data_IF_875917283197
#
_entry.id   IF_875917283197
#
_cell.length_a   1.000
_cell.length_b   1.000
_cell.length_c   1.000
_cell.angle_alpha   90.00
_cell.angle_beta   90.00
_cell.angle_gamma   90.00
#
_symmetry.space_group_name_H-M   'P 1'
#
loop_
_entity.id
_entity.type
_entity.pdbx_description
1 polymer ?
#
# COMPACT_ATOMS: atom_id res chain seq x y z
N UNK A 1 -4.40 -12.84 -15.11
CA UNK A 1 -5.36 -12.31 -14.11
C UNK A 1 -5.46 -11.38 -14.83
N UNK A 2 -7.17 -11.96 -15.48
CA UNK A 2 -7.57 -10.70 -16.73
C UNK A 2 -9.28 -10.43 -16.04
N UNK A 3 -9.18 -8.97 -15.45
CA UNK A 3 -10.48 -8.55 -15.45
C UNK A 3 -10.78 -7.44 -16.26
N UNK A 4 -12.51 -7.91 -16.17
CA UNK A 4 -13.27 -6.30 -17.27
C UNK A 4 -12.91 -5.28 -16.76
N UNK A 5 -12.31 -4.02 -17.39
CA UNK A 5 -12.37 -2.46 -16.80
C UNK A 5 -13.27 -1.90 -17.72
N UNK A 6 -13.43 -0.79 -17.11
CA UNK A 6 -14.29 0.71 -17.24
C UNK A 6 -14.57 0.67 -18.76
N UNK A 7 -13.35 0.20 -19.72
CA UNK A 7 -13.54 0.77 -21.06
C UNK A 7 -14.92 -0.41 -21.82
N UNK A 8 -14.72 -1.37 -20.78
CA UNK A 8 -15.58 -3.03 -21.34
C UNK A 8 -17.11 -2.98 -21.28
N UNK A 9 -17.56 -1.76 -20.84
CA UNK A 9 -19.19 -1.59 -19.79
C UNK A 9 -19.46 -0.05 -20.70
N UNK A 10 -20.91 -0.07 -20.92
CA UNK A 10 -21.68 1.30 -20.89
C UNK A 10 -21.70 1.87 -19.70
N UNK A 11 -21.36 2.99 -19.49
CA UNK A 11 -21.75 3.49 -18.13
C UNK A 11 -22.79 5.01 -18.21
N UNK A 12 -23.10 5.21 -19.26
CA UNK A 12 -24.07 6.57 -19.80
C UNK A 12 -24.94 6.17 -19.29
N UNK A 13 -25.57 7.49 -18.43
CA UNK A 13 -26.64 7.50 -17.16
C UNK A 13 -26.96 6.85 -16.35
N UNK A 14 -25.94 5.90 -16.39
CA UNK A 14 -25.84 4.82 -15.16
C UNK A 14 -25.62 5.23 -14.01
N UNK A 15 -25.50 5.00 -12.69
CA UNK A 15 -25.13 5.22 -10.99
C UNK A 15 -23.82 4.39 -11.12
N UNK A 16 -22.77 5.03 -11.23
CA UNK A 16 -21.33 4.31 -11.41
C UNK A 16 -20.80 4.38 -9.22
N UNK A 17 -21.06 3.14 -8.66
CA UNK A 17 -20.16 3.53 -7.27
C UNK A 17 -18.56 3.24 -8.10
N UNK A 18 -17.94 4.14 -7.70
CA UNK A 18 -16.47 4.36 -7.62
C UNK A 18 -16.09 4.08 -6.02
N UNK A 19 -15.22 3.22 -6.09
CA UNK A 19 -14.45 3.13 -4.88
C UNK A 19 -12.79 3.44 -5.19
N UNK A 20 -12.31 4.95 -5.05
CA UNK A 20 -11.16 5.16 -4.50
C UNK A 20 -10.26 4.86 -3.71
N UNK A 21 -8.92 5.37 -3.53
CA UNK A 21 -8.06 5.54 -2.54
C UNK A 21 -8.22 7.14 -2.10
N UNK A 22 -8.70 7.66 -1.30
CA UNK A 22 -7.82 9.27 -1.37
C UNK A 22 -7.68 9.10 0.39
N UNK A 23 -7.40 8.00 0.54
CA UNK A 23 -6.15 8.21 2.32
C UNK A 23 -5.11 9.17 1.78
N UNK A 24 -5.26 10.57 1.88
CA UNK A 24 -4.09 11.01 2.22
C UNK A 24 -4.14 11.80 3.14
N UNK A 25 -2.89 12.19 3.15
CA UNK A 25 -1.73 12.77 4.16
C UNK A 25 -2.53 14.18 4.46
N UNK A 26 -3.14 14.68 5.60
CA UNK A 26 -3.46 16.12 6.08
C UNK A 26 -2.73 16.61 6.95
N UNK A 27 -2.53 17.94 7.45
CA UNK A 27 -2.20 18.87 8.54
C UNK A 27 -3.12 19.55 8.28
N UNK A 28 -3.81 20.16 9.61
CA UNK A 28 -4.85 21.29 9.88
C UNK A 28 -5.64 21.36 8.63
N UNK A 29 -6.42 20.00 8.32
CA UNK A 29 -7.08 19.73 7.05
C UNK A 29 -7.12 20.28 5.59
N UNK A 30 -5.34 20.40 5.79
CA UNK A 30 -4.98 20.85 4.40
C UNK A 30 -4.19 19.46 3.58
N UNK A 31 -4.50 19.49 2.85
CA UNK A 31 -4.17 18.20 2.01
C UNK A 31 -2.46 18.58 1.98
N UNK A 32 -1.27 17.88 2.22
CA UNK A 32 -0.11 17.80 2.05
C UNK A 32 0.66 16.94 0.72
N UNK A 33 0.06 16.08 0.67
CA UNK A 33 0.46 15.07 -0.17
C UNK A 33 -0.82 14.68 -1.09
N UNK A 34 -1.66 14.70 -2.86
CA UNK A 34 -2.40 14.82 -3.60
C UNK A 34 -2.04 13.19 -4.32
N UNK A 35 -0.73 12.76 -4.33
CA UNK A 35 -0.53 11.81 -5.41
C UNK A 35 -1.33 10.03 -5.77
N UNK A 36 -2.66 10.48 -4.44
CA UNK A 36 -3.37 9.07 -4.64
C UNK A 36 -4.56 9.72 -5.33
N UNK A 37 -5.11 10.96 -4.89
CA UNK A 37 -5.81 11.70 -5.98
C UNK A 37 -5.73 12.01 -7.20
N UNK A 38 -4.47 12.45 -7.64
CA UNK A 38 -3.78 12.20 -9.39
C UNK A 38 -4.08 10.95 -9.76
N UNK A 39 -3.56 10.24 -9.03
CA UNK A 39 -3.73 8.44 -9.66
C UNK A 39 -5.00 7.76 -9.39
N UNK A 40 -6.62 8.86 -9.31
CA UNK A 40 -7.39 8.13 -9.45
C UNK A 40 -8.28 8.77 -10.49
N UNK A 41 -7.56 10.25 -11.24
CA UNK A 41 -8.22 11.57 -12.20
C UNK A 41 -8.75 10.45 -13.47
N UNK A 42 -7.51 9.60 -14.13
CA UNK A 42 -7.57 8.96 -15.26
C UNK A 42 -8.93 8.19 -15.43
N UNK A 43 -9.34 7.51 -14.29
CA UNK A 43 -10.66 6.60 -13.89
C UNK A 43 -11.56 7.74 -13.52
N UNK A 44 -11.90 8.85 -13.25
CA UNK A 44 -12.92 9.92 -12.66
C UNK A 44 -12.91 10.65 -14.10
N UNK A 45 -12.27 10.84 -14.66
CA UNK A 45 -12.26 11.34 -16.12
C UNK A 45 -13.20 10.50 -17.10
N UNK A 46 -12.61 9.57 -17.24
CA UNK A 46 -13.15 8.66 -18.11
C UNK A 46 -14.34 8.45 -17.84
N UNK A 47 -15.24 7.87 -16.27
CA UNK A 47 -16.47 7.59 -16.42
C UNK A 47 -17.61 8.90 -16.20
N UNK A 48 -16.86 10.10 -16.08
CA UNK A 48 -17.42 11.03 -15.96
C UNK A 48 -17.34 11.99 -17.41
N UNK A 49 -16.67 11.91 -18.44
CA UNK A 49 -16.63 11.93 -19.84
C UNK A 49 -17.58 11.11 -20.60
N UNK A 50 -17.94 9.71 -19.92
CA UNK A 50 -18.59 9.04 -20.85
C UNK A 50 -19.85 9.03 -20.42
N UNK A 51 -20.11 9.77 -19.47
CA UNK A 51 -21.83 10.27 -18.91
C UNK A 51 -22.16 9.68 -18.01
N UNK A 52 -21.43 8.56 -16.95
CA UNK A 52 -21.74 8.36 -15.23
C UNK A 52 -22.09 9.41 -14.63
N UNK A 53 -23.16 9.08 -13.51
CA UNK A 53 -23.69 9.47 -12.56
C UNK A 53 -22.60 9.15 -11.49
N UNK A 54 -21.65 9.98 -11.03
CA UNK A 54 -20.70 9.23 -10.44
C UNK A 54 -20.62 9.53 -8.49
N UNK A 55 -20.12 8.16 -8.20
CA UNK A 55 -20.62 8.38 -6.79
C UNK A 55 -19.24 7.77 -6.42
N UNK A 56 -18.54 8.64 -5.80
CA UNK A 56 -16.96 8.10 -5.11
C UNK A 56 -17.39 7.91 -4.00
N UNK A 57 -16.81 6.97 -3.46
CA UNK A 57 -16.31 6.76 -1.40
C UNK A 57 -14.85 6.24 -1.43
N UNK A 58 -14.45 7.02 -0.48
CA UNK A 58 -13.21 5.88 0.24
C UNK A 58 -12.90 6.40 1.52
N UNK A 59 -12.24 5.52 1.93
CA UNK A 59 -11.90 5.81 3.43
C UNK A 59 -10.94 6.89 3.83
N UNK A 60 -10.66 7.34 4.94
CA UNK A 60 -9.49 8.56 5.50
C UNK A 60 -9.30 8.33 6.58
N UNK A 61 -7.84 7.88 6.94
CA UNK A 61 -7.39 7.61 7.92
C UNK A 61 -8.07 6.75 8.86
N UNK A 62 -8.24 6.62 10.58
CA UNK A 62 -8.59 5.82 11.43
C UNK A 62 -9.18 6.38 11.99
N UNK A 63 -10.94 6.71 11.88
CA UNK A 63 -11.83 7.35 12.96
C UNK A 63 -11.99 6.26 13.15
N UNK A 64 -12.79 6.79 14.96
CA UNK A 64 -14.06 6.05 15.53
C UNK A 64 -15.60 6.11 14.25
N UNK A 65 -15.91 4.99 14.21
CA UNK A 65 -17.06 4.72 13.79
C UNK A 65 -18.47 5.28 13.67
N UNK A 66 -18.22 7.12 13.60
CA UNK A 66 -19.12 8.16 14.59
C UNK A 66 -20.78 7.99 13.87
N UNK A 67 -21.06 7.01 12.60
CA UNK A 67 -22.18 7.63 12.22
C UNK A 67 -22.79 5.86 12.40
N UNK A 68 -22.23 5.33 13.05
CA UNK A 68 -22.80 3.74 13.77
C UNK A 68 -23.54 3.91 15.42
N UNK A 69 -24.48 3.72 16.05
CA UNK A 69 -24.91 4.11 16.88
C UNK A 69 -24.03 3.81 17.64
N UNK A 70 -23.35 3.91 19.31
CA UNK A 70 -23.01 3.12 20.30
C UNK A 70 -21.79 2.51 19.65
N UNK A 71 -21.08 3.20 19.09
CA UNK A 71 -20.00 3.02 18.70
C UNK A 71 -18.60 3.39 19.73
N UNK A 72 -17.84 2.28 19.79
CA UNK A 72 -16.79 2.09 20.65
C UNK A 72 -15.57 2.94 20.50
N UNK A 73 -14.93 2.81 22.00
CA UNK A 73 -13.53 3.30 21.54
C UNK A 73 -12.16 2.48 20.68
N UNK A 74 -11.03 3.13 19.96
CA UNK A 74 -10.30 2.62 19.60
C UNK A 74 -9.39 1.58 20.28
N UNK A 75 -8.43 0.58 19.68
CA UNK A 75 -7.83 -0.67 20.48
C UNK A 75 -6.73 -0.27 21.57
N UNK A 76 -6.40 1.44 21.28
CA UNK A 76 -5.75 2.42 22.33
C UNK A 76 -5.99 2.90 22.99
N UNK A 77 -6.91 3.32 22.76
CA UNK A 77 -7.83 4.19 23.87
C UNK A 77 -8.64 3.07 25.13
N UNK A 78 -9.01 1.77 24.44
CA UNK A 78 -9.72 0.29 25.35
C UNK A 78 -8.41 0.23 26.20
N UNK A 79 -7.02 0.06 25.88
CA UNK A 79 -5.86 -0.14 26.69
C UNK A 79 -5.37 1.24 27.39
N UNK A 80 -6.10 1.77 27.52
CA UNK A 80 -5.76 3.60 28.09
C UNK A 80 -6.90 3.47 29.41
N UNK A 81 -8.09 3.16 28.92
CA UNK A 81 -9.20 2.73 29.68
C UNK A 81 -9.04 2.08 31.19
N UNK A 82 -8.35 0.50 29.96
CA UNK A 82 -8.59 -0.13 31.07
C UNK A 82 -7.28 -0.09 32.38
N UNK A 83 -6.28 0.65 32.34
CA UNK A 83 -5.27 0.86 32.64
C UNK A 83 -5.96 2.02 34.04
N UNK A 84 -6.99 2.46 34.23
CA UNK A 84 -7.52 3.44 34.79
C UNK A 84 -8.11 2.75 36.09
N UNK A 85 -8.08 3.28 37.59
CA UNK A 85 -9.11 2.55 38.48
C UNK A 85 -10.64 2.28 37.74
N UNK A 86 -11.14 1.12 38.01
CA UNK A 86 -12.65 1.08 37.61
C UNK A 86 -13.47 1.73 37.75
N UNK A 87 -13.67 2.89 38.70
CA UNK A 87 -14.74 4.32 39.22
C UNK A 87 -14.47 5.07 37.86
N UNK A 88 -13.58 5.31 37.55
CA UNK A 88 -13.17 6.81 36.54
C UNK A 88 -13.38 5.91 34.97
N UNK A 89 -13.21 4.31 34.45
CA UNK A 89 -13.11 3.80 33.40
C UNK A 89 -14.68 4.54 32.77
N UNK A 90 -15.77 4.13 33.37
CA UNK A 90 -17.07 4.59 32.48
C UNK A 90 -16.50 6.40 32.43
N UNK A 91 -15.95 7.20 33.44
CA UNK A 91 -16.08 8.70 32.96
C UNK A 91 -15.29 9.05 31.63
N UNK A 92 -14.05 8.16 31.79
CA UNK A 92 -12.93 7.96 30.37
C UNK A 92 -13.67 7.83 29.34
N UNK A 93 -14.44 6.72 29.49
CA UNK A 93 -15.00 5.85 27.74
C UNK A 93 -15.87 7.12 27.60
N UNK A 94 -16.50 8.07 28.27
CA UNK A 94 -17.14 9.05 27.66
C UNK A 94 -16.53 10.25 26.98
N UNK A 95 -15.50 10.67 27.98
CA UNK A 95 -14.77 11.72 27.57
C UNK A 95 -14.16 10.92 25.74
N UNK A 96 -13.87 10.14 25.49
CA UNK A 96 -13.32 9.05 24.72
C UNK A 96 -14.10 9.34 23.31
N UNK A 97 -15.16 8.99 23.79
CA UNK A 97 -16.65 9.15 22.70
C UNK A 97 -16.79 10.63 22.39
N UNK A 98 -17.45 11.54 23.03
CA UNK A 98 -17.26 12.91 22.95
C UNK A 98 -16.18 13.74 22.43
N UNK A 99 -15.09 13.34 22.62
CA UNK A 99 -13.82 14.47 21.62
C UNK A 99 -13.90 13.44 20.48
N UNK A 100 -14.32 11.95 20.02
CA UNK A 100 -14.57 11.38 18.95
C UNK A 100 -15.60 11.94 17.89
N UNK A 101 -16.79 12.36 19.06
CA UNK A 101 -17.88 13.22 17.90
C UNK A 101 -17.57 14.37 17.68
N UNK A 102 -17.04 15.47 18.58
CA UNK A 102 -16.06 16.63 18.04
C UNK A 102 -15.30 16.72 16.98
N UNK A 103 -14.54 15.79 17.16
CA UNK A 103 -12.90 15.86 16.56
C UNK A 103 -12.73 15.07 15.06
N UNK A 104 -13.72 14.15 15.02
CA UNK A 104 -12.91 13.01 14.08
C UNK A 104 -14.04 13.67 12.78
N UNK A 105 -15.34 14.16 12.86
CA UNK A 105 -15.68 14.72 11.73
C UNK A 105 -14.79 16.12 10.49
N UNK A 106 -14.37 16.54 11.72
CA UNK A 106 -13.37 17.40 11.22
C UNK A 106 -11.98 16.93 10.97
N UNK A 107 -11.47 15.98 11.35
CA UNK A 107 -10.11 15.88 11.22
C UNK A 107 -10.16 14.44 9.91
N UNK A 108 -10.96 14.20 9.92
CA UNK A 108 -10.99 12.85 8.82
C UNK A 108 -12.45 12.70 7.91
N UNK A 109 -12.53 13.86 7.57
CA UNK A 109 -13.89 14.26 6.51
C UNK A 109 -13.14 14.45 5.26
N UNK A 110 -13.75 13.64 4.77
CA UNK A 110 -13.25 14.04 2.82
C UNK A 110 -13.70 15.32 2.09
N UNK A 111 -14.36 16.14 2.70
CA UNK A 111 -14.56 17.29 2.20
C UNK A 111 -13.32 18.01 1.37
N UNK A 112 -12.47 18.28 2.16
CA UNK A 112 -11.33 18.82 1.51
C UNK A 112 -10.95 18.22 0.40
N UNK A 113 -10.91 16.56 0.05
CA UNK A 113 -11.05 16.09 -0.97
C UNK A 113 -12.19 16.50 -2.08
N UNK A 114 -12.75 16.44 -1.83
CA UNK A 114 -14.18 16.73 -2.39
C UNK A 114 -14.25 18.24 -2.89
N UNK A 115 -13.90 19.17 -2.62
CA UNK A 115 -13.20 20.81 -2.66
C UNK A 115 -11.57 20.31 -3.78
N UNK A 116 -10.85 19.62 -3.27
CA UNK A 116 -9.68 19.82 -4.44
C UNK A 116 -9.96 18.91 -5.60
N UNK A 117 -10.87 18.06 -6.00
CA UNK A 117 -11.61 17.58 -7.00
C UNK A 117 -12.46 18.71 -7.91
N UNK A 118 -13.22 19.47 -6.90
CA UNK A 118 -13.44 20.20 -7.88
C UNK A 118 -12.62 21.45 -8.44
N UNK A 119 -11.50 21.67 -7.84
CA UNK A 119 -10.47 22.62 -8.79
C UNK A 119 -9.71 22.15 -9.55
N UNK A 120 -9.53 20.53 -9.35
CA UNK A 120 -8.84 20.14 -10.27
C UNK A 120 -10.32 19.77 -11.35
N UNK A 121 -11.30 19.49 -11.38
CA UNK A 121 -12.13 19.11 -12.59
C UNK A 121 -12.74 20.44 -12.67
N UNK A 122 -12.36 21.63 -13.33
CA UNK A 122 -13.48 22.60 -13.13
C UNK A 122 -14.58 22.53 -14.44
N UNK A 123 -14.44 21.84 -15.01
CA UNK A 123 -15.29 21.72 -16.46
C UNK A 123 -16.15 20.74 -15.61
N UNK A 124 -16.44 20.24 -14.37
CA UNK A 124 -17.64 19.07 -13.82
C UNK A 124 -18.28 19.99 -12.73
N UNK A 125 -19.14 19.38 -12.23
CA UNK A 125 -20.05 19.37 -11.14
C UNK A 125 -19.58 18.11 -9.92
N UNK A 126 -18.55 18.63 -8.73
CA UNK A 126 -18.35 18.01 -8.01
C UNK A 126 -19.27 18.41 -6.75
N UNK A 127 -19.98 17.65 -5.97
CA UNK A 127 -20.32 17.85 -4.89
C UNK A 127 -19.96 17.04 -3.71
N UNK A 128 -20.38 17.07 -2.70
CA UNK A 128 -20.17 16.11 -1.32
C UNK A 128 -21.38 16.15 -0.69
N UNK A 129 -21.35 14.89 0.01
CA UNK A 129 -22.68 14.16 0.83
C UNK A 129 -21.86 14.28 2.31
N UNK A 130 -22.52 14.82 3.53
CA UNK A 130 -22.00 14.00 4.36
C UNK A 130 -22.40 13.26 5.27
N UNK A 131 -22.98 12.28 4.96
CA UNK A 131 -22.93 11.11 4.90
C UNK A 131 -22.72 10.21 3.99
N UNK A 132 -22.56 8.87 4.21
CA UNK A 132 -22.15 7.34 3.37
C UNK A 132 -23.80 6.98 2.80
N UNK A 133 -24.61 6.73 3.39
CA UNK A 133 -25.87 6.01 3.13
C UNK A 133 -27.11 6.94 3.44
N UNK A 134 -26.84 7.62 4.08
CA UNK A 134 -27.78 8.86 4.78
C UNK A 134 -28.75 10.00 3.91
N UNK A 135 -29.86 10.66 4.43
CA UNK A 135 -30.83 11.23 3.41
C UNK A 135 -29.92 12.41 2.54
N UNK A 136 -28.82 12.84 3.26
CA UNK A 136 -27.83 13.94 2.20
C UNK A 136 -27.18 13.08 1.11
N UNK A 137 -26.55 11.61 1.21
CA UNK A 137 -26.04 10.93 0.25
C UNK A 137 -27.38 10.66 -0.55
N UNK A 138 -28.27 10.20 -0.26
CA UNK A 138 -29.75 9.66 -1.14
C UNK A 138 -30.10 10.80 -2.19
N UNK A 139 -30.60 12.49 -1.15
CA UNK A 139 -30.25 13.21 -2.11
C UNK A 139 -29.40 14.01 -3.09
N UNK A 140 -28.30 13.76 -3.01
CA UNK A 140 -27.13 14.60 -3.65
C UNK A 140 -27.44 13.11 -4.96
N UNK A 141 -26.94 12.00 -4.42
CA UNK A 141 -27.45 10.87 -5.85
C UNK A 141 -28.55 10.79 -6.83
N UNK A 142 -29.53 11.01 -6.09
CA UNK A 142 -31.01 11.39 -6.62
C UNK A 142 -30.70 12.73 -7.74
N UNK A 143 -29.89 13.58 -7.50
CA UNK A 143 -29.49 15.14 -8.30
C UNK A 143 -28.49 14.61 -8.92
N UNK A 144 -28.05 13.74 -9.70
CA UNK A 144 -26.85 13.77 -10.88
C UNK A 144 -27.83 13.53 -11.64
N UNK A 145 -26.58 14.32 -12.78
CA UNK A 145 -26.74 14.43 -13.94
C UNK A 145 -25.42 13.59 -14.95
N UNK A 146 -26.05 13.17 -15.81
CA UNK A 146 -24.70 12.49 -16.98
C UNK A 146 -24.01 13.11 -16.70
N UNK A 147 -22.27 12.92 -16.12
CA UNK A 147 -21.15 13.49 -15.53
C UNK A 147 -20.91 13.83 -14.46
N UNK A 148 -21.42 14.23 -13.55
CA UNK A 148 -21.81 14.86 -12.50
C UNK A 148 -21.11 13.69 -11.29
N UNK A 149 -20.55 14.10 -10.38
CA UNK A 149 -19.84 14.26 -9.21
C UNK A 149 -20.62 14.09 -7.90
N UNK A 150 -20.27 12.90 -7.21
CA UNK A 150 -20.90 13.13 -5.68
C UNK A 150 -19.64 12.39 -4.88
N UNK A 151 -19.47 12.83 -3.85
CA UNK A 151 -17.89 12.56 -3.32
C UNK A 151 -19.08 12.18 -1.86
N UNK A 152 -18.94 11.00 -1.50
CA UNK A 152 -19.40 10.36 0.17
C UNK A 152 -18.46 10.77 0.87
N UNK A 153 -19.33 10.85 1.87
CA UNK A 153 -18.04 11.08 3.28
C UNK A 153 -17.32 9.78 3.66
N UNK A 154 -16.66 9.60 4.88
CA UNK A 154 -15.26 8.85 4.80
C UNK A 154 -16.14 7.48 5.15
N UNK A 155 -16.21 6.38 4.60
CA UNK A 155 -16.69 5.02 5.09
C UNK A 155 -16.30 4.53 6.23
N UNK A 156 -15.00 4.58 7.01
CA UNK A 156 -14.65 4.13 8.38
C UNK A 156 -15.67 4.57 9.31
N UNK A 157 -16.53 6.27 9.07
CA UNK A 157 -17.38 6.44 9.90
C UNK A 157 -18.11 5.24 10.33
N UNK A 158 -18.89 4.32 9.00
CA UNK A 158 -19.43 3.55 9.41
C UNK A 158 -18.61 2.40 9.58
N UNK A 159 -19.17 1.34 10.74
CA UNK A 159 -18.31 0.72 11.57
C UNK A 159 -18.81 -1.39 10.78
N UNK A 160 -19.66 -0.82 10.23
CA UNK A 160 -20.10 -2.21 8.73
C UNK A 160 -18.61 -2.34 7.73
N UNK A 161 -18.30 -0.77 7.49
CA UNK A 161 -17.37 -1.30 6.24
C UNK A 161 -16.04 -2.11 6.23
N UNK A 162 -15.73 -1.89 7.54
CA UNK A 162 -13.83 -2.39 7.92
C UNK A 162 -14.78 -4.29 8.16
N UNK A 163 -16.00 -4.44 8.79
CA UNK A 163 -16.31 -5.59 8.84
C UNK A 163 -16.71 -6.39 7.23
N UNK A 164 -17.25 -6.02 6.65
CA UNK A 164 -17.87 -6.22 5.52
C UNK A 164 -19.32 -6.56 5.54
N UNK A 165 -19.96 -5.96 6.61
CA UNK A 165 -21.32 -6.15 6.98
C UNK A 165 -22.35 -6.07 5.14
N UNK A 166 -23.07 -6.89 5.34
CA UNK A 166 -23.84 -7.20 4.10
C UNK A 166 -25.21 -5.72 4.09
N UNK A 167 -25.99 -5.45 5.44
CA UNK A 167 -26.87 -4.80 5.41
C UNK A 167 -26.23 -3.47 4.93
N UNK A 168 -24.98 -3.05 5.61
CA UNK A 168 -24.41 -1.82 4.86
C UNK A 168 -24.09 -2.30 3.35
N UNK A 169 -23.42 -2.98 2.69
CA UNK A 169 -23.58 -3.47 1.54
C UNK A 169 -24.56 -3.36 0.44
N UNK A 170 -25.60 -4.00 1.10
CA UNK A 170 -27.64 -3.55 0.57
C UNK A 170 -27.78 -2.05 0.51
N UNK A 171 -27.52 -1.01 1.79
CA UNK A 171 -27.80 0.44 1.25
C UNK A 171 -26.67 0.59 -0.11
N UNK A 172 -25.62 0.19 0.48
CA UNK A 172 -24.70 1.04 -1.14
C UNK A 172 -24.64 0.37 -2.22
N UNK A 173 -25.67 -0.08 -2.32
CA UNK A 173 -26.35 -0.75 -3.27
C UNK A 173 -27.12 -0.06 -4.62
N UNK A 174 -28.19 0.83 -3.47
CA UNK A 174 -28.90 1.81 -3.55
C UNK A 174 -28.56 2.75 -4.52
N UNK A 175 -27.24 2.64 -4.60
CA UNK A 175 -26.40 3.93 -5.73
C UNK A 175 -25.74 3.49 -6.70
N UNK A 176 -25.52 1.91 -6.92
CA UNK A 176 -24.70 1.20 -7.65
C UNK A 176 -25.58 0.40 -8.93
N UNK A 177 -25.81 0.93 -9.90
CA UNK A 177 -25.91 -0.01 -11.45
C UNK A 177 -24.60 -0.49 -11.78
N UNK A 178 -23.21 0.02 -11.85
CA UNK A 178 -21.96 -0.62 -11.91
C UNK A 178 -21.27 -0.17 -10.93
N UNK A 179 -20.59 -0.99 -10.11
CA UNK A 179 -19.42 -1.34 -9.59
C UNK A 179 -18.20 -0.75 -9.88
N UNK A 180 -17.22 0.17 -9.62
CA UNK A 180 -15.92 0.40 -10.41
C UNK A 180 -14.90 0.42 -8.71
N UNK A 181 -13.88 -0.83 -9.24
CA UNK A 181 -13.05 -0.64 -7.96
C UNK A 181 -11.53 -0.16 -8.68
N UNK A 182 -10.95 1.19 -7.69
CA UNK A 182 -9.91 1.42 -8.52
C UNK A 182 -8.56 2.14 -7.28
N UNK A 183 -9.05 1.19 -6.20
CA UNK A 183 -8.28 1.16 -4.84
C UNK A 183 -7.79 0.52 -4.73
N UNK A 184 -6.50 0.06 -5.18
CA UNK A 184 -5.56 -1.06 -5.29
C UNK A 184 -4.98 -1.11 -4.12
N UNK A 185 -4.67 -0.21 -3.16
CA UNK A 185 -3.95 -0.06 -1.65
C UNK A 185 -4.61 -0.73 -1.02
N UNK A 186 -5.98 -0.74 -1.26
CA UNK A 186 -6.96 -1.28 0.33
C UNK A 186 -7.51 -2.54 -0.58
N UNK A 187 -6.81 -3.37 -1.94
CA UNK A 187 -7.44 -4.31 -2.45
C UNK A 187 -7.49 -5.52 -1.69
N UNK A 188 -6.66 -5.59 -1.12
CA UNK A 188 -6.35 -7.01 -0.26
C UNK A 188 -7.24 -7.18 0.77
N UNK A 189 -8.02 -6.56 1.84
CA UNK A 189 -9.30 -6.23 2.48
C UNK A 189 -10.64 -6.58 1.76
N UNK A 190 -11.20 -7.23 2.76
CA UNK A 190 -12.83 -7.77 1.75
C UNK A 190 -13.67 -6.99 3.08
N UNK A 191 -13.22 -5.42 2.56
CA UNK A 191 -14.34 -4.65 3.44
C UNK A 191 -15.55 -4.32 2.60
N UNK A 192 -16.73 -3.73 3.00
CA UNK A 192 -17.97 -3.61 2.08
C UNK A 192 -17.88 -2.60 0.96
N UNK A 193 -16.84 -1.32 1.03
CA UNK A 193 -16.96 -0.71 -0.61
C UNK A 193 -15.92 -1.44 -1.09
N UNK A 194 -14.76 -2.09 -0.59
CA UNK A 194 -13.76 -2.60 -1.50
C UNK A 194 -14.11 -4.13 -2.47
N UNK A 195 -15.20 -5.05 -1.70
CA UNK A 195 -15.53 -6.32 -2.25
C UNK A 195 -16.97 -6.58 -1.96
N UNK A 196 -17.13 -5.87 -0.66
CA UNK A 196 -18.04 -6.85 -0.14
C UNK A 196 -19.58 -6.63 -1.08
N UNK A 197 -19.97 -4.87 -1.74
CA UNK A 197 -20.72 -5.13 -3.07
C UNK A 197 -20.87 -6.51 -4.15
N UNK A 198 -19.71 -6.37 -4.43
CA UNK A 198 -19.40 -7.53 -5.40
C UNK A 198 -19.60 -8.85 -4.84
N UNK A 199 -19.13 -9.24 -4.26
CA UNK A 199 -19.14 -10.56 -3.34
C UNK A 199 -20.45 -10.92 -2.64
N UNK A 200 -21.44 -10.05 -2.58
CA UNK A 200 -22.72 -10.24 -1.89
C UNK A 200 -23.91 -10.67 -3.43
N UNK A 201 -23.37 -10.39 -4.51
CA UNK A 201 -23.63 -10.05 -5.51
C UNK A 201 -24.78 -9.00 -5.98
N UNK A 202 -24.63 -7.78 -5.23
CA UNK A 202 -25.53 -6.52 -5.21
C UNK A 202 -25.11 -5.55 -6.57
N UNK A 203 -23.95 -5.76 -6.73
CA UNK A 203 -23.62 -5.44 -8.20
C UNK A 203 -23.36 -6.31 -9.29
N UNK A 204 -24.29 -6.33 -10.26
CA UNK A 204 -24.50 -7.36 -11.37
C UNK A 204 -23.09 -7.30 -12.52
N UNK A 205 -22.60 -5.74 -12.29
CA UNK A 205 -21.29 -5.25 -13.33
C UNK A 205 -20.24 -4.92 -12.52
N UNK A 206 -18.96 -5.70 -11.95
CA UNK A 206 -18.08 -5.13 -10.93
C UNK A 206 -17.00 -4.99 -11.89
N UNK A 207 -16.01 -3.77 -12.14
CA UNK A 207 -14.86 -3.89 -13.13
C UNK A 207 -14.02 -3.22 -12.51
N UNK A 208 -12.67 -2.95 -12.94
CA UNK A 208 -11.68 -2.55 -12.24
C UNK A 208 -11.50 -0.75 -13.15
N UNK A 209 -10.84 0.01 -11.92
CA UNK A 209 -10.81 1.32 -12.96
C UNK A 209 -9.04 1.35 -13.36
N UNK A 210 -8.68 1.98 -14.02
CA UNK A 210 -7.19 2.46 -14.68
C UNK A 210 -5.84 2.20 -13.80
N UNK A 211 -6.39 2.48 -12.35
CA UNK A 211 -5.15 1.89 -11.51
C UNK A 211 -5.03 0.73 -11.18
N UNK A 212 -6.33 0.50 -10.80
CA UNK A 212 -6.31 -1.86 -10.68
C UNK A 212 -5.56 -2.09 -11.80
N UNK A 213 -6.22 -2.09 -13.06
CA UNK A 213 -5.95 -2.28 -14.32
C UNK A 213 -4.26 -2.17 -14.45
N UNK A 214 -3.62 -1.22 -14.61
CA UNK A 214 -2.48 -1.26 -14.39
C UNK A 214 -1.52 -1.89 -13.09
N UNK A 215 -2.33 -1.65 -11.82
CA UNK A 215 -1.18 -2.56 -11.18
C UNK A 215 -1.58 -4.19 -11.57
N UNK A 216 -2.57 -4.44 -11.69
CA UNK A 216 -2.46 -5.58 -12.17
C UNK A 216 -1.73 -6.54 -13.42
N UNK A 217 -1.79 -5.32 -14.43
CA UNK A 217 -0.77 -5.01 -15.30
C UNK A 217 0.64 -6.06 -15.20
N UNK A 218 1.37 -5.09 -14.53
CA UNK A 218 2.48 -4.68 -14.37
C UNK A 218 2.84 -5.86 -13.28
N UNK A 219 1.89 -6.17 -11.85
CA UNK A 219 2.44 -7.49 -11.14
C UNK A 219 2.00 -8.42 -11.78
N UNK A 220 1.42 -8.76 -12.44
CA UNK A 220 1.26 -10.46 -12.57
C UNK A 220 2.03 -10.53 -14.04
N UNK A 221 2.23 -9.81 -14.77
CA UNK A 221 3.90 -9.94 -16.42
C UNK A 221 4.47 -10.08 -15.00
N UNK A 222 5.14 -9.75 -14.45
CA UNK A 222 6.29 -8.85 -13.59
C UNK A 222 6.87 -10.50 -13.01
N UNK A 223 5.79 -10.87 -11.79
CA UNK A 223 5.65 -12.19 -11.03
C UNK A 223 5.29 -14.01 -11.64
N UNK A 224 4.12 -13.30 -12.72
CA UNK A 224 4.07 -14.85 -13.06
C UNK A 224 4.58 -14.76 -14.49
N UNK A 225 4.59 -14.14 -15.05
CA UNK A 225 5.40 -14.17 -17.18
C UNK A 225 6.55 -13.18 -17.05
N UNK A 226 7.28 -13.17 -16.27
CA UNK A 226 8.80 -12.34 -16.71
C UNK A 226 9.22 -12.56 -17.34
N UNK A 227 9.91 -11.64 -18.38
CA UNK A 227 10.57 -11.40 -18.88
C UNK A 227 12.02 -11.25 -18.14
N UNK A 228 12.72 -12.87 -18.73
CA UNK A 228 14.56 -12.98 -17.81
C UNK A 228 15.44 -12.64 -18.16
N UNK A 229 16.74 -12.31 -17.23
CA UNK A 229 16.64 -12.84 -15.95
C UNK A 229 15.58 -11.54 -14.97
N UNK A 230 15.18 -11.97 -13.93
CA UNK A 230 14.16 -11.76 -12.89
C UNK A 230 15.00 -11.79 -11.73
N UNK A 231 15.04 -10.34 -11.29
CA UNK A 231 15.72 -10.40 -10.07
C UNK A 231 14.33 -9.48 -8.93
N UNK A 232 14.25 -10.29 -7.90
CA UNK A 232 13.76 -9.74 -6.94
C UNK A 232 14.79 -9.24 -5.94
N UNK A 233 14.01 -7.76 -5.15
CA UNK A 233 14.63 -7.39 -4.15
C UNK A 233 14.14 -7.05 -3.11
N UNK A 234 14.45 -7.48 -1.91
CA UNK A 234 14.04 -7.19 -0.37
C UNK A 234 14.59 -6.90 0.33
N UNK A 235 13.88 -5.54 1.09
CA UNK A 235 14.80 -4.98 2.23
C UNK A 235 13.28 -4.34 3.31
N UNK A 236 14.22 -3.93 4.45
CA UNK A 236 12.98 -3.54 4.88
C UNK A 236 13.92 -4.04 6.43
N UNK A 237 12.94 -4.17 7.94
CA UNK A 237 13.71 -4.18 8.97
C UNK A 237 13.48 -5.79 9.57
N UNK A 238 12.14 -6.52 9.34
CA UNK A 238 12.23 -7.98 9.73
C UNK A 238 12.15 -9.11 8.66
N UNK A 239 13.05 -10.08 8.91
CA UNK A 239 12.58 -11.59 7.95
C UNK A 239 11.27 -11.64 8.30
N UNK A 240 10.24 -11.90 9.50
CA UNK A 240 8.99 -12.02 9.90
C UNK A 240 8.16 -11.74 9.20
N UNK A 241 8.29 -10.08 8.38
CA UNK A 241 7.19 -9.88 7.40
C UNK A 241 7.50 -9.71 5.98
N UNK A 242 8.15 -10.47 5.86
CA UNK A 242 8.73 -10.96 4.37
C UNK A 242 8.43 -12.66 4.11
N UNK A 243 8.43 -13.51 5.18
CA UNK A 243 8.85 -14.96 4.85
C UNK A 243 8.18 -15.22 3.53
N UNK A 244 6.74 -14.87 3.44
CA UNK A 244 5.89 -15.36 2.38
C UNK A 244 6.41 -15.25 1.13
N UNK A 245 6.81 -13.53 1.20
CA UNK A 245 7.02 -13.16 -0.14
C UNK A 245 7.76 -13.76 -0.94
N UNK A 246 9.56 -13.84 0.17
CA UNK A 246 10.75 -14.98 -0.46
C UNK A 246 10.35 -15.80 -0.74
N UNK A 247 9.77 -16.90 0.10
CA UNK A 247 9.01 -18.00 -0.22
C UNK A 247 8.11 -18.30 -1.50
N UNK A 248 7.34 -17.35 -2.48
CA UNK A 248 7.20 -17.02 -3.24
C UNK A 248 7.57 -16.87 -4.21
N UNK A 249 8.78 -15.63 -4.08
CA UNK A 249 9.88 -15.32 -5.23
C UNK A 249 10.83 -16.21 -5.26
N UNK A 250 11.27 -17.18 -4.49
CA UNK A 250 11.98 -18.35 -4.29
C UNK A 250 11.80 -19.53 -5.67
N UNK A 251 10.51 -19.43 -6.12
CA UNK A 251 9.96 -20.12 -6.87
C UNK A 251 9.72 -19.67 -8.23
N UNK A 252 9.94 -18.26 -8.65
CA UNK A 252 9.95 -17.67 -9.56
C UNK A 252 10.93 -16.86 -10.14
N UNK A 253 11.46 -16.23 -9.13
CA UNK A 253 12.94 -15.17 -9.84
C UNK A 253 13.99 -16.08 -9.81
N UNK A 254 15.32 -15.53 -10.72
CA UNK A 254 16.64 -16.07 -11.07
C UNK A 254 17.30 -15.78 -10.04
N UNK A 255 17.58 -14.58 -9.38
CA UNK A 255 17.70 -13.72 -8.34
C UNK A 255 17.27 -13.10 -7.07
N UNK A 256 17.68 -13.58 -6.21
CA UNK A 256 17.12 -12.58 -4.87
C UNK A 256 17.90 -11.84 -3.86
N UNK A 257 17.83 -10.47 -4.23
CA UNK A 257 18.86 -9.63 -3.52
C UNK A 257 17.94 -9.47 -1.82
N UNK A 258 18.72 -10.04 -0.90
CA UNK A 258 18.15 -9.45 0.58
C UNK A 258 19.31 -8.03 1.01
N UNK A 259 18.20 -7.38 1.38
CA UNK A 259 19.16 -6.21 2.26
C UNK A 259 18.16 -5.58 3.68
N UNK A 260 18.67 -4.09 3.86
CA UNK A 260 18.41 -3.68 5.11
C UNK A 260 18.25 -4.70 6.36
N UNK A 261 17.74 -4.19 7.23
CA UNK A 261 18.02 -5.04 8.76
C UNK A 261 17.53 -6.62 8.78
N UNK A 262 16.70 -6.43 7.66
CA UNK A 262 16.49 -8.48 7.59
C UNK A 262 17.38 -9.29 7.18
N UNK A 263 18.46 -8.69 6.74
CA UNK A 263 19.78 -9.24 6.24
C UNK A 263 20.47 -9.82 6.85
N UNK A 264 20.76 -8.85 8.82
CA UNK A 264 21.27 -9.52 9.49
C UNK A 264 20.70 -10.82 10.21
N UNK A 265 19.67 -10.99 10.26
CA UNK A 265 19.34 -12.61 10.40
C UNK A 265 19.68 -13.79 9.54
N UNK A 266 20.05 -13.27 8.72
CA UNK A 266 20.50 -14.13 7.47
C UNK A 266 22.15 -14.05 7.47
N UNK A 267 23.21 -13.34 8.01
CA UNK A 267 23.85 -12.93 8.26
C UNK A 267 24.78 -14.24 9.53
N UNK A 268 23.72 -13.88 10.76
CA UNK A 268 23.87 -14.62 11.72
C UNK A 268 23.74 -16.28 11.65
N UNK A 269 22.84 -16.79 10.11
CA UNK A 269 22.32 -17.77 9.99
C UNK A 269 23.95 -18.10 9.33
N UNK A 270 24.49 -17.23 8.55
CA UNK A 270 25.70 -17.76 7.55
C UNK A 270 27.01 -17.92 8.78
N UNK A 271 26.92 -17.79 10.12
CA UNK A 271 27.70 -17.93 11.22
C UNK A 271 28.55 -16.45 11.84
N UNK A 272 28.19 -15.13 11.00
CA UNK A 272 28.86 -13.92 11.32
C UNK A 272 27.84 -13.33 12.44
N UNK A 273 28.81 -12.51 13.09
CA UNK A 273 28.06 -11.41 14.23
C UNK A 273 27.58 -10.42 13.75
N UNK A 274 26.70 -10.09 14.70
CA UNK A 274 25.63 -8.74 13.58
C UNK A 274 26.02 -7.48 15.11
N UNK A 275 27.06 -7.35 15.62
CA UNK A 275 26.50 -6.28 17.06
C UNK A 275 25.28 -5.88 17.65
N UNK A 276 25.36 -5.11 17.67
CA UNK A 276 23.44 -4.37 18.20
C UNK A 276 22.55 -4.32 17.05
N UNK A 277 22.87 -4.52 15.52
CA UNK A 277 22.03 -4.80 14.61
C UNK A 277 20.79 -5.37 15.03
N UNK A 278 19.65 -5.17 14.27
CA UNK A 278 18.21 -5.80 14.40
C UNK A 278 18.98 -7.16 13.91
N UNK A 279 18.13 -7.98 15.15
CA UNK A 279 17.90 -8.96 15.05
C UNK A 279 17.01 -10.13 15.26
N UNK A 280 16.35 -11.22 14.79
CA UNK A 280 15.11 -11.78 14.78
C UNK A 280 15.95 -13.51 15.24
N UNK A 281 16.09 -13.80 16.74
CA UNK A 281 17.17 -14.49 17.09
C UNK A 281 16.23 -15.89 16.97
N UNK A 282 14.52 -16.02 17.00
CA UNK A 282 13.78 -17.01 17.03
C UNK A 282 13.73 -16.90 14.85
N UNK A 283 14.04 -16.52 14.49
CA UNK A 283 13.95 -16.57 12.86
C UNK A 283 15.32 -17.18 12.10
N UNK A 284 16.49 -17.24 12.94
CA UNK A 284 17.58 -17.64 12.39
C UNK A 284 17.79 -19.20 12.21
N UNK A 285 16.92 -19.78 12.46
CA UNK A 285 16.69 -21.28 11.30
C UNK A 285 16.22 -21.09 10.25
N UNK A 286 15.07 -20.18 10.50
CA UNK A 286 14.35 -20.24 9.42
C UNK A 286 14.76 -19.75 7.85
N UNK A 287 16.01 -18.21 8.06
CA UNK A 287 16.94 -17.55 7.20
C UNK A 287 17.88 -19.32 7.00
N UNK A 288 18.26 -20.05 7.64
CA UNK A 288 18.91 -20.96 7.05
C UNK A 288 18.32 -22.11 6.14
N UNK A 289 16.69 -22.29 6.18
CA UNK A 289 15.92 -22.53 5.52
C UNK A 289 15.90 -22.22 3.90
N UNK A 290 15.26 -20.92 4.31
CA UNK A 290 15.63 -20.19 3.39
C UNK A 290 16.85 -20.39 2.19
N UNK A 291 17.88 -19.83 3.02
CA UNK A 291 19.31 -20.30 2.29
C UNK A 291 19.15 -21.48 1.47
N UNK A 292 19.40 -22.32 2.08
CA UNK A 292 19.18 -23.60 1.82
C UNK A 292 18.14 -24.15 0.44
N UNK A 293 16.49 -23.56 0.38
CA UNK A 293 15.74 -23.46 -0.36
C UNK A 293 16.50 -22.92 -1.63
N UNK A 294 16.35 -21.89 -1.58
CA UNK A 294 17.48 -21.03 -2.86
C UNK A 294 18.59 -21.78 -3.72
N UNK A 295 18.67 -22.59 -2.63
CA UNK A 295 20.20 -23.28 -3.55
C UNK A 295 19.49 -24.25 -4.55
N UNK A 296 18.55 -25.06 -3.19
CA UNK A 296 17.98 -26.24 -4.27
C UNK A 296 17.24 -25.68 -5.14
N UNK A 297 16.87 -24.53 -5.22
CA UNK A 297 16.07 -24.00 -6.58
C UNK A 297 16.53 -23.42 -7.76
N UNK A 298 18.04 -23.67 -7.48
CA UNK A 298 18.96 -22.64 -8.04
C UNK A 298 18.70 -21.42 -8.10
N UNK A 299 18.27 -20.76 -7.22
CA UNK A 299 17.78 -19.06 -7.01
C UNK A 299 19.47 -18.62 -6.71
N UNK A 300 19.44 -17.61 -6.86
CA UNK A 300 21.02 -16.88 -6.64
C UNK A 300 20.46 -15.92 -5.37
N UNK A 301 20.86 -16.45 -4.30
CA UNK A 301 20.70 -15.59 -3.52
C UNK A 301 21.66 -14.37 -3.08
N UNK A 302 21.28 -13.29 -2.98
CA UNK A 302 22.46 -12.38 -2.82
C UNK A 302 22.42 -11.68 -1.49
N UNK A 303 23.48 -11.40 -0.26
CA UNK A 303 23.45 -11.06 0.78
C UNK A 303 24.33 -9.83 1.11
N UNK A 304 24.47 -8.98 2.20
CA UNK A 304 25.53 -8.00 2.12
C UNK A 304 27.04 -8.69 2.23
N UNK A 305 28.20 -8.31 1.41
CA UNK A 305 29.15 -8.72 2.34
C UNK A 305 30.09 -8.08 2.91
N UNK A 306 29.81 -6.85 2.66
CA UNK A 306 30.56 -5.81 3.72
C UNK A 306 29.26 -4.23 4.50
N UNK A 307 29.12 -3.29 5.58
CA UNK A 307 28.22 -3.18 6.10
C UNK A 307 28.46 -1.64 6.33
N UNK A 308 27.75 -0.65 6.09
CA UNK A 308 28.05 0.50 6.91
C UNK A 308 27.33 0.28 8.16
N UNK A 309 28.38 0.78 9.36
CA UNK A 309 28.00 0.32 11.03
C UNK A 309 28.12 1.80 11.58
N UNK A 310 27.47 1.81 12.74
CA UNK A 310 27.48 3.11 13.62
C UNK A 310 27.30 3.08 14.69
N UNK A 311 27.90 3.63 15.55
CA UNK A 311 27.86 3.52 16.93
C UNK A 311 26.34 3.73 17.99
N UNK A 312 25.66 4.24 17.26
CA UNK A 312 23.82 4.57 17.69
C UNK A 312 23.19 5.23 16.39
N UNK A 313 21.83 4.97 16.48
CA UNK A 313 20.93 5.13 15.54
C UNK A 313 20.44 6.35 15.79
N UNK A 314 21.16 7.11 14.84
CA UNK A 314 21.22 8.69 14.33
C UNK A 314 21.94 8.78 12.85
N UNK A 315 21.42 10.07 12.44
CA UNK A 315 22.28 10.49 11.13
C UNK A 315 23.66 11.11 11.27
N UNK A 316 23.89 11.52 12.78
CA UNK A 316 25.02 11.87 12.66
C UNK A 316 25.87 10.80 13.58
N UNK A 317 26.00 9.69 13.97
CA UNK A 317 26.72 8.82 14.55
C UNK A 317 28.15 8.90 13.41
N UNK A 318 29.00 8.27 14.44
CA UNK A 318 30.32 7.89 14.12
C UNK A 318 30.02 6.48 13.25
N UNK A 319 30.87 6.59 11.63
CA UNK A 319 30.75 5.35 11.01
C UNK A 319 31.85 4.97 10.65
N UNK A 320 31.29 3.82 9.99
CA UNK A 320 32.52 3.06 9.13
C UNK A 320 32.33 1.60 8.52
N UNK A 321 33.29 1.34 7.39
CA UNK A 321 32.46 -0.14 7.08
C UNK A 321 33.32 -1.34 7.06
N UNK A 322 32.66 -2.40 7.45
CA UNK A 322 33.29 -3.74 7.85
C UNK A 322 32.72 -4.50 7.03
N UNK A 323 33.74 -5.20 6.83
CA UNK A 323 33.20 -6.87 6.27
C UNK A 323 33.01 -7.67 7.45
N UNK A 324 32.71 -9.21 7.48
CA UNK A 324 32.46 -10.51 7.59
C UNK A 324 31.77 -9.72 9.24
N UNK A 325 32.16 -9.72 10.58
CA UNK A 325 31.60 -9.67 11.87
C UNK A 325 31.60 -8.12 12.51
N UNK A 326 30.34 -7.60 12.61
CA UNK A 326 29.80 -6.54 13.46
C UNK A 326 30.37 -6.53 14.73
N UNK A 327 31.06 -5.63 14.81
CA UNK A 327 31.64 -6.05 16.41
C UNK A 327 30.57 -4.86 17.31
N UNK A 328 30.62 -5.77 18.95
CA UNK A 328 29.75 -5.27 19.55
C UNK A 328 29.52 -3.96 19.85
N UNK A 329 29.03 -2.95 20.20
CA UNK A 329 29.11 -1.93 20.68
C UNK A 329 28.62 -0.87 19.39
N UNK A 330 28.21 -1.28 18.28
CA UNK A 330 27.90 -1.25 16.92
C UNK A 330 26.91 -2.15 16.16
N UNK A 331 26.05 -1.06 15.44
CA UNK A 331 24.59 -2.03 14.40
C UNK A 331 24.93 -1.54 13.05
N UNK A 332 24.37 -2.55 11.79
CA UNK A 332 24.82 -2.48 10.59
C UNK A 332 23.45 -1.20 10.47
N UNK A 333 23.70 -0.03 9.62
CA UNK A 333 22.44 0.69 8.77
C UNK A 333 22.43 0.63 7.47
N UNK A 334 23.38 0.58 6.75
CA UNK A 334 23.30 0.34 5.41
C UNK A 334 24.18 -0.37 5.05
N UNK A 335 24.22 -1.21 3.40
CA UNK A 335 24.89 -1.57 2.80
C UNK A 335 26.45 -1.05 2.48
N UNK A 336 27.35 -1.87 2.72
CA UNK A 336 28.80 -1.58 1.98
C UNK A 336 28.98 -1.30 0.65
N UNK A 337 30.29 -0.89 0.09
CA UNK A 337 30.28 -0.20 -1.07
C UNK A 337 30.69 -1.88 -2.15
N UNK A 338 31.15 -3.00 -1.30
CA UNK A 338 31.40 -4.01 -2.08
C UNK A 338 29.94 -4.48 -2.34
N UNK A 339 28.91 -4.90 -0.97
CA UNK A 339 27.90 -4.91 -1.76
C UNK A 339 27.15 -4.28 -2.74
N UNK A 340 27.47 -3.16 -2.82
CA UNK A 340 26.64 -1.90 -3.61
C UNK A 340 27.15 -2.18 -5.41
N UNK A 341 28.25 -2.51 -4.85
CA UNK A 341 28.87 -3.16 -6.47
C UNK A 341 28.18 -4.26 -6.85
N UNK A 342 28.11 -5.02 -6.09
CA UNK A 342 27.65 -6.68 -6.00
C UNK A 342 26.37 -6.73 -6.59
N UNK A 343 25.47 -5.90 -5.80
CA UNK A 343 24.13 -5.80 -5.87
C UNK A 343 23.85 -5.11 -7.31
N UNK A 344 24.25 -3.99 -7.40
CA UNK A 344 24.05 -3.19 -8.60
C UNK A 344 24.71 -4.17 -10.00
N UNK A 345 25.45 -4.46 -10.16
CA UNK A 345 25.85 -5.83 -11.45
C UNK A 345 24.70 -6.70 -11.46
N UNK A 346 24.24 -7.03 -10.71
CA UNK A 346 23.29 -8.12 -10.85
C UNK A 346 22.06 -6.96 -11.40
N UNK A 347 21.91 -6.34 -10.44
CA UNK A 347 20.03 -5.19 -11.42
C UNK A 347 20.56 -4.51 -12.31
N UNK A 348 21.69 -4.75 -12.95
CA UNK A 348 22.17 -4.05 -14.69
C UNK A 348 22.16 -5.19 -15.62
N UNK A 349 22.02 -6.48 -15.24
CA UNK A 349 21.52 -7.93 -15.90
C UNK A 349 20.03 -8.04 -16.25
N UNK A 350 19.57 -7.41 -15.50
CA UNK A 350 18.10 -7.82 -15.05
C UNK A 350 17.27 -7.28 -16.37
N UNK A 351 16.28 -8.11 -16.64
CA UNK A 351 15.11 -7.98 -17.50
C UNK A 351 13.63 -7.59 -16.85
N UNK A 352 13.73 -7.97 -16.13
CA UNK A 352 12.69 -7.68 -15.02
C UNK A 352 13.13 -7.55 -13.56
N UNK A 353 12.87 -6.20 -12.66
CA UNK A 353 13.01 -6.38 -11.60
C UNK A 353 12.02 -5.94 -10.74
N UNK A 354 11.56 -6.66 -9.46
CA UNK A 354 10.77 -6.16 -8.43
C UNK A 354 11.20 -5.89 -7.20
N UNK A 355 10.95 -4.56 -6.93
CA UNK A 355 11.83 -4.16 -5.26
C UNK A 355 10.83 -3.82 -4.22
N UNK A 356 10.95 -4.65 -2.99
CA UNK A 356 10.07 -4.32 -2.23
C UNK A 356 11.13 -3.97 -0.63
N UNK A 357 11.09 -2.60 -0.68
CA UNK A 357 11.84 -2.14 0.81
C UNK A 357 13.25 -1.97 1.01
N UNK A 358 13.84 -0.96 1.63
CA UNK A 358 14.89 -0.03 1.42
C UNK A 358 16.14 -0.77 1.94
N UNK A 359 17.95 -0.61 1.52
CA UNK A 359 18.74 -1.01 1.80
C UNK A 359 19.39 -0.81 2.84
N UNK A 360 18.88 -0.15 3.26
CA UNK A 360 19.12 0.62 4.68
C UNK A 360 18.36 1.91 5.12
N UNK A 361 18.88 2.65 6.41
CA UNK A 361 18.28 3.57 6.92
C UNK A 361 18.12 4.86 6.02
N UNK A 362 17.08 4.78 5.07
CA UNK A 362 17.00 5.74 3.86
C UNK A 362 16.62 7.28 4.33
N UNK A 363 15.92 7.16 5.75
CA UNK A 363 15.85 8.58 6.06
C UNK A 363 16.83 9.58 6.81
N UNK A 364 18.02 8.98 7.27
CA UNK A 364 19.25 9.08 7.42
C UNK A 364 20.27 8.94 6.27
N UNK A 365 20.38 10.87 5.63
CA UNK A 365 21.04 10.63 4.32
C UNK A 365 22.70 10.28 4.40
N UNK A 366 22.68 9.88 5.71
CA UNK A 366 24.62 9.42 5.88
C UNK A 366 24.59 7.65 5.56
N UNK A 367 23.33 7.06 5.98
CA UNK A 367 22.64 5.90 5.77
C UNK A 367 21.81 5.28 4.29
N UNK A 368 21.46 6.36 3.40
CA UNK A 368 20.69 6.44 2.19
C UNK A 368 21.74 5.68 1.01
N UNK A 369 23.15 5.34 1.52
CA UNK A 369 23.70 5.67 -0.21
C UNK A 369 23.43 4.25 -0.66
N UNK A 370 22.97 3.27 0.11
CA UNK A 370 22.78 1.86 -0.53
C UNK A 370 21.82 1.31 -1.15
N UNK A 371 20.89 2.47 -0.53
CA UNK A 371 19.41 2.54 -1.07
C UNK A 371 19.01 3.52 -2.56
N UNK A 372 19.86 4.50 -2.70
CA UNK A 372 20.34 5.34 -3.82
C UNK A 372 21.03 4.71 -4.64
N UNK A 373 21.65 4.23 -4.03
CA UNK A 373 22.79 3.07 -5.45
C UNK A 373 22.05 1.80 -5.83
N UNK A 374 21.12 1.29 -5.26
CA UNK A 374 20.13 0.48 -6.08
C UNK A 374 19.78 1.33 -7.03
N UNK A 375 18.46 2.25 -6.12
CA UNK A 375 17.74 3.34 -7.64
C UNK A 375 18.46 3.46 -8.54
N UNK A 376 19.42 3.76 -8.45
CA UNK A 376 20.56 4.53 -9.85
C UNK A 376 21.00 2.89 -10.73
N UNK A 377 21.09 2.21 -10.17
CA UNK A 377 21.50 0.92 -10.82
C UNK A 377 20.23 0.62 -11.57
N UNK A 378 18.84 0.47 -11.32
CA UNK A 378 17.38 0.27 -11.78
C UNK A 378 17.34 1.65 -12.97
N UNK A 379 17.11 2.78 -12.75
CA UNK A 379 17.53 4.01 -13.41
C UNK A 379 17.82 3.85 -14.64
N UNK A 380 19.69 3.35 -14.82
CA UNK A 380 20.38 3.27 -15.53
C UNK A 380 19.86 1.89 -16.51
N UNK A 381 19.39 1.03 -16.16
CA UNK A 381 18.79 -0.42 -16.76
C UNK A 381 17.25 0.67 -17.52
N UNK A 382 17.78 0.76 -18.44
CA UNK A 382 16.49 1.30 -19.46
C UNK A 382 15.62 0.63 -20.14
N UNK A 383 16.44 -0.91 -20.59
CA UNK A 383 15.83 -2.08 -21.06
C UNK A 383 15.21 -3.23 -19.80
N UNK A 384 15.05 -2.78 -18.47
CA UNK A 384 14.32 -3.64 -17.92
C UNK A 384 12.87 -3.22 -17.54
N UNK A 385 11.73 -4.07 -17.26
CA UNK A 385 10.55 -3.27 -16.31
C UNK A 385 10.81 -3.60 -14.89
N UNK A 386 11.06 -2.25 -14.08
CA UNK A 386 11.29 -2.12 -12.72
C UNK A 386 9.77 -1.75 -12.05
N UNK A 387 9.58 -2.59 -11.43
CA UNK A 387 8.50 -2.20 -10.51
C UNK A 387 9.20 -1.85 -8.82
N UNK A 388 8.51 -1.51 -8.48
CA UNK A 388 8.97 -0.42 -6.86
C UNK A 388 7.38 -1.10 -6.12
N UNK A 389 7.62 -1.98 -5.09
CA UNK A 389 6.71 -2.18 -4.19
C UNK A 389 6.37 -1.60 -2.82
N UNK A 390 5.52 -1.49 -2.14
CA UNK A 390 5.95 -1.15 -0.81
C UNK A 390 6.20 0.09 -0.67
N UNK A 391 5.97 1.06 0.70
CA UNK A 391 5.69 2.44 1.17
C UNK A 391 7.08 2.89 1.34
N UNK A 392 7.78 2.04 1.76
CA UNK A 392 9.42 2.57 2.33
C UNK A 392 10.19 3.11 0.90
N UNK A 393 10.19 2.21 -0.24
CA UNK A 393 11.09 2.13 -1.54
C UNK A 393 10.62 3.02 -1.86
N UNK A 394 9.16 3.19 -2.09
CA UNK A 394 8.02 4.06 -3.00
C UNK A 394 8.50 5.38 -2.84
N UNK A 395 9.17 5.51 -1.27
CA UNK A 395 9.08 6.91 -0.59
C UNK A 395 10.17 6.91 -0.86
N UNK A 396 11.63 6.33 -1.11
CA UNK A 396 12.89 6.52 -1.40
C UNK A 396 13.31 6.93 -2.99
N UNK A 397 12.22 6.22 -3.39
CA UNK A 397 12.51 6.68 -5.03
C UNK A 397 12.09 7.37 -5.75
N UNK A 398 11.18 8.34 -4.99
CA UNK A 398 10.34 9.81 -5.21
C UNK A 398 11.12 10.62 -4.81
N UNK A 399 11.94 10.32 -3.25
CA UNK A 399 12.68 11.80 -2.74
C UNK A 399 14.06 11.64 -3.19
N UNK A 400 14.53 10.57 -3.95
CA UNK A 400 15.75 10.50 -4.67
C UNK A 400 15.58 11.20 -6.20
N UNK A 401 14.21 11.00 -6.22
CA UNK A 401 14.15 11.48 -7.90
C UNK A 401 14.40 10.92 -8.87
N UNK A 402 13.89 9.94 -9.03
CA UNK A 402 14.04 8.28 -9.80
C UNK A 402 13.00 7.75 -9.99
N UNK A 403 11.81 8.69 -9.73
CA UNK A 403 10.51 8.28 -9.55
C UNK A 403 9.85 8.20 -11.30
N UNK A 404 10.53 8.97 -12.40
CA UNK A 404 9.85 9.34 -13.22
C UNK A 404 10.93 8.02 -14.24
N UNK A 405 12.02 7.47 -13.75
CA UNK A 405 12.56 6.13 -14.24
C UNK A 405 12.59 4.97 -14.40
N UNK A 406 11.46 4.79 -13.06
CA UNK A 406 10.77 3.11 -13.22
C UNK A 406 9.56 2.98 -13.86
N UNK A 407 9.49 1.67 -14.48
CA UNK A 407 8.44 1.57 -15.03
C UNK A 407 7.09 1.72 -14.18
N UNK A 408 6.69 1.46 -13.67
CA UNK A 408 5.43 1.44 -12.09
C UNK A 408 6.36 1.59 -10.76
N UNK A 409 6.09 2.53 -10.03
CA UNK A 409 5.68 2.47 -8.88
C UNK A 409 4.14 2.24 -8.08
N UNK A 410 3.81 1.01 -7.27
CA UNK A 410 3.17 0.68 -6.96
C UNK A 410 2.61 1.62 -5.65
N UNK A 411 1.33 1.97 -5.71
CA UNK A 411 0.22 2.44 -4.88
C UNK A 411 -0.11 1.66 -3.68
N UNK A 412 0.10 0.66 -4.15
CA UNK A 412 -0.51 -0.63 -2.99
C UNK A 412 0.44 -1.34 -1.99
N UNK A 413 1.21 -0.42 -1.22
CA UNK A 413 1.95 -0.59 -0.02
C UNK A 413 1.85 -2.45 0.49
N UNK A 414 0.36 -2.59 1.10
CA UNK A 414 -0.08 -3.94 1.60
C UNK A 414 -0.60 -4.88 0.95
N UNK A 415 -0.99 -4.59 -0.23
CA UNK A 415 -1.45 -5.13 -1.55
C UNK A 415 -0.49 -5.43 -2.03
N UNK A 416 0.31 -4.71 -2.62
CA UNK A 416 1.30 -5.56 -3.47
C UNK A 416 2.10 -6.65 -2.36
N UNK A 417 1.98 -6.27 -1.68
CA UNK A 417 2.89 -7.15 -0.81
C UNK A 417 2.47 -8.88 -1.18
N UNK A 418 1.01 -8.80 -0.64
CA UNK A 418 0.33 -9.93 -0.40
C UNK A 418 -0.09 -10.02 -1.86
N UNK A 419 -0.11 -9.70 -2.82
CA UNK A 419 0.37 -10.32 -4.46
C UNK A 419 1.68 -11.30 -4.60
N UNK A 420 2.35 -10.35 -3.88
CA UNK A 420 3.69 -10.73 -4.50
C UNK A 420 3.94 -12.22 -3.65
N UNK A 421 3.19 -12.26 -2.41
CA UNK A 421 2.79 -13.65 -1.80
C UNK A 421 2.48 -14.71 -2.06
N UNK A 422 1.50 -14.20 -3.95
CA UNK A 422 0.43 -15.01 -4.52
C UNK A 422 -0.71 -15.43 -3.63
N UNK A 423 -1.27 -14.35 -2.93
CA UNK A 423 -2.20 -14.00 -2.32
C UNK A 423 -3.53 -13.70 -3.44
N UNK A 424 -4.70 -14.03 -2.88
CA UNK A 424 -5.85 -13.61 -4.00
C UNK A 424 -6.67 -12.62 -2.89
N UNK A 425 -6.41 -11.32 -3.76
CA UNK A 425 -6.85 -9.73 -3.02
C UNK A 425 -8.53 -10.13 -3.41
N UNK A 426 -8.89 -9.78 -2.78
CA UNK A 426 -10.49 -10.07 -2.48
C UNK A 426 -11.07 -8.90 -3.38
N UNK A 427 -10.54 -7.62 -3.16
CA UNK A 427 -11.12 -6.59 -4.20
C UNK A 427 -10.62 -6.57 -5.33
N UNK A 428 -10.09 -7.68 -5.76
CA UNK A 428 -9.95 -7.63 -7.10
C UNK A 428 -10.31 -9.15 -7.94
N UNK A 429 -10.28 -9.97 -7.09
CA UNK A 429 -11.13 -11.75 -7.02
C UNK A 429 -12.68 -11.39 -7.45
N UNK A 430 -13.29 -10.48 -6.68
CA UNK A 430 -14.65 -10.04 -6.85
C UNK A 430 -15.61 -9.06 -7.98
N UNK A 431 -14.06 -8.89 -9.02
CA UNK A 431 -14.34 -8.13 -9.53
C UNK A 431 -14.40 -9.40 -11.24
N UNK A 432 -15.63 -8.89 -11.86
CA UNK A 432 -16.10 -9.56 -13.32
C UNK A 432 -14.61 -9.93 -13.63
N UNK A 433 -14.69 -11.01 -14.14
CA UNK A 433 -13.05 -11.83 -15.41
C UNK A 433 -13.69 -11.02 -17.22
N UNK A 434 -12.24 -10.72 -17.59
CA UNK A 434 -12.61 -10.56 -18.54
C UNK A 434 -12.72 -11.91 -19.92
N UNK A 435 -13.56 -11.68 -20.76
CA UNK A 435 -13.97 -13.08 -21.57
C UNK A 435 -12.64 -13.53 -22.40
#
# INVERSE_FOLDING_TARGET
MSKKTIRDIDVKGKKVLCRVDFNVPMIDGKITDENRIQGALPTIKYLSDHGAKLILCSHLGKPHNIFTPGFGLTKKEKKAVEALPAEEQAAATEQYIAKALKSDPIKFTLKPVADRLQELLPDKKVTFASDLVGDDAHAKVAALKDGDIVVLENTRFEKGEEKNDEALCKKLADFCDVYVNDAFGTAHRAHATTAGIALYGYAPVAVSGFLIEKEIKFLDEAVNNPVRPFVAILGGAKVSDKINVIKSLLGKCDSLIIGGGMAYTFRVALGFKVGNSLLEEDKVDLAKGLIAEAKEKGVKLLLPVDNVIADNFANDANKKVVEGDIPDGWEGLDIGPKTIELFSAEVAKAKTVVWNGPMGVFEFENFAVGTKAIATALANNTGATSIIGGGDSAAAVIQMGFADKMSHISTGGGASLEFLEGKVLPGIDCLNDAD
#
